data_IF_740663965847
#
_entry.id   IF_740663965847
#
_cell.length_a   1.000
_cell.length_b   1.000
_cell.length_c   1.000
_cell.angle_alpha   90.00
_cell.angle_beta   90.00
_cell.angle_gamma   90.00
#
_symmetry.space_group_name_H-M   'P 1'
#
loop_
_entity.id
_entity.type
_entity.pdbx_description
1 polymer ?
#
# COMPACT_ATOMS: atom_id res chain seq x y z
N UNK A 1 0.38 2.74 7.93
CA UNK A 1 0.66 2.87 6.31
C UNK A 1 1.92 3.95 6.14
N UNK A 2 2.36 4.68 6.95
CA UNK A 2 3.21 5.58 6.83
C UNK A 2 5.14 4.89 7.02
N UNK A 3 5.24 3.54 6.88
CA UNK A 3 5.98 3.11 6.70
C UNK A 3 6.53 2.42 5.42
N UNK A 4 5.52 2.73 4.78
CA UNK A 4 5.06 2.07 3.06
C UNK A 4 5.46 3.60 2.04
N UNK A 5 4.97 4.78 2.51
CA UNK A 5 6.08 5.75 1.95
C UNK A 5 7.42 5.98 2.24
N UNK A 6 7.63 5.76 3.36
CA UNK A 6 9.32 5.66 3.80
C UNK A 6 10.00 4.81 3.04
N UNK A 7 9.22 3.23 2.92
CA UNK A 7 10.35 2.90 2.25
C UNK A 7 10.48 2.94 0.97
N UNK A 8 9.23 3.15 -0.06
CA UNK A 8 9.61 3.53 -1.25
C UNK A 8 10.10 4.66 -1.46
N UNK A 9 10.12 6.12 -0.27
CA UNK A 9 11.41 7.17 -0.87
C UNK A 9 12.81 6.68 -0.48
N UNK A 10 12.78 5.74 0.33
CA UNK A 10 14.14 5.00 0.52
C UNK A 10 14.68 4.15 -0.76
N UNK A 11 13.86 3.41 -1.34
CA UNK A 11 14.37 3.16 -2.37
C UNK A 11 14.34 3.84 -3.90
N UNK A 12 13.68 4.57 -3.84
CA UNK A 12 14.19 6.14 -4.71
C UNK A 12 15.55 6.57 -4.49
N UNK A 13 15.88 6.82 -2.96
CA UNK A 13 17.57 7.36 -2.81
C UNK A 13 18.08 6.33 -3.70
N UNK A 14 17.70 5.40 -3.35
CA UNK A 14 19.33 3.57 -3.35
C UNK A 14 19.24 3.44 -5.21
N UNK A 15 17.84 4.13 -5.68
CA UNK A 15 18.13 3.49 -6.83
C UNK A 15 18.75 5.42 -7.21
N UNK A 16 18.35 6.38 -7.23
CA UNK A 16 19.37 7.41 -7.79
C UNK A 16 20.67 7.09 -7.15
N UNK A 17 20.94 6.66 -5.72
CA UNK A 17 22.43 6.39 -5.89
C UNK A 17 23.29 5.72 -6.76
N UNK A 18 22.56 4.66 -7.62
CA UNK A 18 22.91 3.60 -8.16
C UNK A 18 22.47 3.79 -9.43
N UNK A 19 22.67 5.19 -9.53
CA UNK A 19 22.36 5.59 -11.40
C UNK A 19 21.19 5.13 -12.38
N UNK A 20 20.06 5.38 -11.09
CA UNK A 20 18.86 4.62 -11.43
C UNK A 20 19.16 3.35 -12.50
N UNK A 21 19.42 2.28 -12.18
CA UNK A 21 18.92 1.10 -12.66
C UNK A 21 18.54 0.25 -11.90
N UNK A 22 18.30 0.62 -10.69
CA UNK A 22 17.61 -0.81 -9.80
C UNK A 22 16.40 -0.60 -10.14
N UNK A 23 15.09 0.35 -10.38
CA UNK A 23 14.20 0.37 -10.76
C UNK A 23 13.60 1.17 -11.71
N UNK A 24 12.90 0.84 -12.59
CA UNK A 24 12.04 1.14 -13.75
C UNK A 24 12.19 2.67 -13.39
N UNK A 25 11.44 3.94 -14.62
CA UNK A 25 11.03 4.94 -14.03
C UNK A 25 9.51 4.63 -14.02
N UNK A 26 8.91 3.85 -15.13
CA UNK A 26 7.51 3.27 -15.16
C UNK A 26 6.91 2.82 -13.77
N UNK A 27 7.81 1.91 -13.26
CA UNK A 27 7.12 1.07 -11.71
C UNK A 27 7.45 2.34 -10.71
N UNK A 28 8.57 3.09 -10.50
CA UNK A 28 8.37 4.01 -10.11
C UNK A 28 7.16 4.93 -9.83
N UNK A 29 6.77 5.46 -11.36
CA UNK A 29 5.63 6.62 -11.01
C UNK A 29 4.77 5.98 -10.93
N UNK A 30 3.97 4.85 -11.37
CA UNK A 30 3.13 3.64 -10.83
C UNK A 30 3.10 3.62 -9.23
N UNK A 31 4.04 3.37 -8.25
CA UNK A 31 3.99 3.46 -7.36
C UNK A 31 3.83 4.34 -6.68
N UNK A 32 4.11 5.51 -7.05
CA UNK A 32 3.71 7.42 -6.56
C UNK A 32 2.74 7.59 -6.73
N UNK A 33 1.53 6.57 -7.94
CA UNK A 33 0.34 7.33 -7.79
C UNK A 33 -0.27 6.33 -6.56
N UNK A 34 -0.12 4.54 -6.44
CA UNK A 34 -0.87 4.31 -5.53
C UNK A 34 -0.50 4.27 -4.15
N UNK A 35 0.70 5.39 -3.47
CA UNK A 35 0.83 5.61 -2.33
C UNK A 35 -0.03 6.69 -2.20
N UNK A 36 -0.27 7.54 -3.27
CA UNK A 36 -1.36 9.18 -3.04
C UNK A 36 -2.57 8.71 -2.44
N UNK A 37 -3.24 6.74 -2.75
CA UNK A 37 -4.30 6.47 -2.35
C UNK A 37 -4.26 6.31 -1.00
N UNK A 38 -3.23 5.55 -0.26
CA UNK A 38 -3.03 5.05 1.34
C UNK A 38 -3.77 6.26 2.30
N UNK A 39 -4.39 7.43 2.15
CA UNK A 39 -4.66 8.54 2.91
C UNK A 39 -6.24 7.88 2.92
N UNK A 40 -6.60 7.74 1.68
CA UNK A 40 -7.93 7.26 1.65
C UNK A 40 -8.16 6.17 1.88
N UNK A 41 -7.23 5.20 1.75
CA UNK A 41 -7.47 3.66 2.30
C UNK A 41 -7.56 3.69 3.97
N UNK A 42 -6.17 4.39 4.37
CA UNK A 42 -6.58 5.08 5.84
C UNK A 42 -8.00 5.58 6.52
N UNK A 43 -8.81 5.93 5.99
CA UNK A 43 -9.65 6.86 6.20
C UNK A 43 -11.12 6.32 5.99
N UNK A 44 -10.97 5.64 4.54
CA UNK A 44 -11.87 4.13 4.27
C UNK A 44 -11.71 3.28 5.71
N UNK A 45 -10.72 2.53 6.08
CA UNK A 45 -10.54 2.03 7.22
C UNK A 45 -11.00 2.48 8.66
N UNK A 46 -10.92 3.86 9.23
CA UNK A 46 -11.50 4.31 9.82
C UNK A 46 -12.76 4.35 10.02
N UNK A 47 -13.35 4.78 9.34
CA UNK A 47 -14.96 4.86 9.05
C UNK A 47 -15.23 3.46 9.18
N UNK A 48 -15.07 2.47 8.28
CA UNK A 48 -15.89 1.02 8.52
C UNK A 48 -15.68 0.38 10.26
N UNK A 49 -14.39 0.98 10.46
CA UNK A 49 -14.52 0.70 12.16
C UNK A 49 -15.18 0.89 12.87
N UNK A 50 -15.72 2.20 13.04
CA UNK A 50 -16.42 3.17 13.47
C UNK A 50 -17.88 2.82 13.58
N UNK A 51 -18.10 2.63 12.03
CA UNK A 51 -19.63 2.04 12.04
C UNK A 51 -19.71 0.82 12.60
N UNK A 52 -18.66 -0.15 12.37
CA UNK A 52 -18.68 -1.68 12.39
C UNK A 52 -19.43 -1.51 14.62
N UNK A 53 -18.95 -0.61 15.16
CA UNK A 53 -18.92 -0.63 16.59
C UNK A 53 -20.37 -0.26 16.88
N UNK A 54 -21.14 0.45 15.99
CA UNK A 54 -22.72 0.31 16.35
C UNK A 54 -23.66 -0.21 15.66
N UNK A 55 -23.09 -0.66 14.93
CA UNK A 55 -24.68 -1.98 14.01
C UNK A 55 -24.68 -3.22 15.03
N UNK A 56 -25.94 -3.02 15.51
CA UNK A 56 -26.79 -4.52 15.54
C UNK A 56 -27.57 -5.28 14.55
N UNK A 57 -27.74 -4.94 13.54
CA UNK A 57 -28.40 -5.65 12.66
C UNK A 57 -27.48 -6.15 11.61
N UNK A 58 -28.12 -7.46 11.65
CA UNK A 58 -27.29 -8.49 10.77
C UNK A 58 -27.12 -8.11 9.61
N UNK A 59 -28.10 -7.78 8.67
CA UNK A 59 -27.67 -7.78 7.04
C UNK A 59 -26.32 -6.62 7.11
N UNK A 60 -26.67 -5.38 7.97
CA UNK A 60 -25.81 -4.36 7.79
C UNK A 60 -24.19 -4.27 8.42
N UNK A 61 -24.24 -5.03 9.25
CA UNK A 61 -23.24 -5.75 10.07
C UNK A 61 -22.50 -6.56 8.89
N UNK A 62 -23.48 -7.76 7.96
CA UNK A 62 -22.89 -7.90 6.49
C UNK A 62 -21.86 -7.24 5.56
N UNK A 63 -22.98 -6.14 5.52
CA UNK A 63 -22.09 -5.53 4.09
C UNK A 63 -21.00 -4.71 4.80
N UNK A 64 -21.44 -3.79 6.18
CA UNK A 64 -19.73 -3.48 6.68
C UNK A 64 -18.68 -4.40 7.09
N UNK A 65 -18.48 -5.49 7.39
CA UNK A 65 -17.61 -6.47 7.58
C UNK A 65 -17.15 -7.23 5.73
N UNK A 66 -18.07 -7.07 4.96
CA UNK A 66 -17.54 -7.14 3.51
C UNK A 66 -16.67 -5.81 3.00
N UNK A 67 -17.15 -4.33 3.55
CA UNK A 67 -16.26 -3.22 3.40
C UNK A 67 -15.06 -3.48 4.26
N UNK A 68 -15.03 -3.65 5.58
CA UNK A 68 -13.81 -4.05 6.21
C UNK A 68 -12.68 -5.06 5.21
N UNK A 69 -13.39 -6.02 4.56
CA UNK A 69 -12.81 -6.93 4.16
C UNK A 69 -11.93 -6.60 2.91
N UNK A 70 -12.53 -5.80 2.03
CA UNK A 70 -12.41 -4.92 0.40
C UNK A 70 -11.14 -4.48 0.82
N UNK A 71 -11.34 -3.02 2.29
CA UNK A 71 -9.86 -2.48 2.16
C UNK A 71 -8.89 -3.05 2.94
N UNK A 72 -9.06 -4.46 3.64
CA UNK A 72 -8.04 -5.36 4.64
C UNK A 72 -6.94 -5.42 3.01
N UNK A 73 -7.83 -5.76 1.77
CA UNK A 73 -7.35 -6.34 0.32
C UNK A 73 -6.61 -5.32 0.04
N UNK A 74 -7.50 -3.61 -0.11
CA UNK A 74 -6.64 -2.56 -0.03
C UNK A 74 -5.03 -2.70 0.05
N UNK A 75 -4.94 -2.70 1.52
CA UNK A 75 -3.63 -2.53 2.57
C UNK A 75 -2.87 -3.67 2.42
N UNK A 76 -2.77 -4.96 2.32
CA UNK A 76 -2.67 -6.20 1.71
C UNK A 76 -1.69 -5.62 0.89
N UNK A 77 -2.23 -5.98 -0.56
CA UNK A 77 -2.00 -5.58 -2.04
C UNK A 77 -0.63 -4.21 -1.56
N UNK A 78 -0.91 -2.95 -1.09
CA UNK A 78 0.03 -1.54 -0.80
C UNK A 78 1.49 -1.99 -0.32
N UNK A 79 1.37 -3.91 0.65
CA UNK A 79 2.37 -4.27 1.08
C UNK A 79 2.96 -5.00 0.41
N UNK A 80 1.90 -5.88 -0.73
CA UNK A 80 2.74 -6.87 -1.43
C UNK A 80 3.50 -5.91 -2.48
N UNK A 81 2.95 -4.72 -3.15
CA UNK A 81 3.90 -4.03 -4.30
C UNK A 81 5.33 -3.51 -3.74
N UNK A 82 5.38 -2.86 -2.61
CA UNK A 82 6.13 -2.35 -1.93
C UNK A 82 7.58 -3.55 -1.55
N UNK A 83 6.89 -5.25 -1.29
CA UNK A 83 7.41 -6.12 -0.82
C UNK A 83 8.22 -6.56 -2.15
N UNK A 84 7.76 -6.55 -3.41
CA UNK A 84 8.02 -7.09 -4.84
C UNK A 84 8.85 -5.96 -5.32
N UNK A 85 8.95 -4.34 -5.29
CA UNK A 85 9.95 -3.46 -5.77
C UNK A 85 11.00 -3.71 -4.48
N UNK A 86 11.59 -4.02 -3.31
CA UNK A 86 12.23 -4.44 -2.31
C UNK A 86 13.04 -5.36 -2.80
N UNK A 87 12.43 -6.74 -3.44
CA UNK A 87 12.91 -8.10 -3.65
C UNK A 87 13.50 -7.64 -5.32
N UNK A 88 13.07 -6.77 -6.17
CA UNK A 88 13.51 -6.64 -7.37
C UNK A 88 14.76 -5.70 -6.81
N UNK A 89 15.16 -4.88 -5.97
CA UNK A 89 15.85 -4.14 -6.42
C UNK A 89 17.04 -5.04 -5.59
N UNK A 90 16.87 -6.01 -4.69
CA UNK A 90 18.09 -7.19 -4.25
C UNK A 90 18.43 -7.45 -5.24
N UNK A 91 17.74 -7.93 -6.16
CA UNK A 91 17.84 -9.39 -7.31
C UNK A 91 19.13 -8.12 -8.56
N UNK A 92 18.21 -6.97 -8.77
CA UNK A 92 19.44 -6.30 -9.88
C UNK A 92 20.79 -5.83 -8.78
N UNK A 93 20.83 -5.46 -7.88
CA UNK A 93 22.22 -4.99 -6.94
C UNK A 93 22.92 -6.39 -7.21
N UNK A 94 22.51 -7.78 -7.18
CA UNK A 94 23.17 -8.64 -7.56
C UNK A 94 23.93 -9.34 -8.48
N UNK A 95 23.16 -9.11 -9.65
CA UNK A 95 23.50 -8.75 -11.15
C UNK A 95 24.65 -7.70 -11.62
#
# INVERSE_FOLDING_TARGET
MTNIDKIFSALKELNKKYNSTLISTEELLEEEENIKELPQIHERMNIVLANLSQIEDKEKLTSELLQLHLVIGDIEWQFDQIHEMVRQVIENIED
#
